data_IF_578227786267
#
_entry.id   IF_578227786267
#
_cell.length_a   1.000
_cell.length_b   1.000
_cell.length_c   1.000
_cell.angle_alpha   90.00
_cell.angle_beta   90.00
_cell.angle_gamma   90.00
#
_symmetry.space_group_name_H-M   'P 1'
#
loop_
_entity.id
_entity.type
_entity.pdbx_description
1 polymer ?
#
# COMPACT_ATOMS: atom_id res chain seq x y z
N UNK A 1 41.21 21.42 48.15
CA UNK A 1 41.05 21.12 46.93
C UNK A 1 40.43 19.75 46.78
N UNK A 2 38.55 20.07 46.26
CA UNK A 2 37.72 19.51 46.60
C UNK A 2 37.18 18.86 45.55
N UNK A 3 37.81 18.30 44.36
CA UNK A 3 37.26 17.98 42.93
C UNK A 3 36.19 17.37 43.16
N UNK A 4 34.88 18.36 42.28
CA UNK A 4 33.88 18.20 41.99
C UNK A 4 33.81 17.12 40.33
N UNK A 5 33.46 15.93 40.29
CA UNK A 5 33.32 15.01 39.38
C UNK A 5 32.16 15.40 38.74
N UNK A 6 31.57 16.51 38.03
CA UNK A 6 30.15 16.31 37.13
C UNK A 6 30.35 14.85 36.32
N UNK A 7 29.36 14.14 36.28
CA UNK A 7 29.03 12.56 35.32
C UNK A 7 28.17 13.37 35.04
N UNK A 8 28.86 13.75 33.89
CA UNK A 8 27.63 13.78 32.20
C UNK A 8 27.16 12.60 32.14
N UNK A 9 25.89 12.09 32.32
CA UNK A 9 25.14 11.19 32.00
C UNK A 9 25.13 10.99 30.12
N UNK A 10 25.60 9.93 29.86
CA UNK A 10 25.62 9.97 28.24
C UNK A 10 24.02 10.17 27.73
N UNK A 11 23.39 11.06 27.48
CA UNK A 11 21.88 10.73 26.57
C UNK A 11 21.90 9.50 25.48
N UNK A 12 21.80 8.61 25.35
CA UNK A 12 22.06 7.81 24.37
C UNK A 12 21.32 8.29 23.30
N UNK A 13 21.93 8.47 22.41
CA UNK A 13 21.45 9.03 21.50
C UNK A 13 20.45 7.56 20.29
N UNK A 14 19.39 8.01 20.00
CA UNK A 14 18.84 6.80 19.30
C UNK A 14 19.11 6.62 18.01
N UNK A 15 19.91 5.35 17.65
CA UNK A 15 20.99 4.57 17.03
C UNK A 15 19.49 4.58 15.76
N UNK A 16 18.77 5.29 15.22
CA UNK A 16 18.05 5.34 14.33
C UNK A 16 18.43 4.29 13.16
N UNK A 17 19.87 3.95 12.72
CA UNK A 17 20.49 3.17 12.02
C UNK A 17 20.66 1.77 12.69
N UNK A 18 20.33 1.31 13.69
CA UNK A 18 20.45 -0.02 14.18
C UNK A 18 19.94 -1.18 13.63
N UNK A 19 18.52 -1.14 12.69
CA UNK A 19 17.99 -1.73 12.13
C UNK A 19 18.16 -1.76 10.73
N UNK A 20 18.21 -2.97 9.96
CA UNK A 20 17.98 -2.93 8.52
C UNK A 20 16.91 -2.34 7.96
N UNK A 21 17.55 -1.70 6.88
CA UNK A 21 15.70 -1.21 6.24
C UNK A 21 15.41 -2.19 5.64
N UNK A 22 13.75 -1.97 5.62
CA UNK A 22 12.54 -2.41 5.28
C UNK A 22 11.76 -1.97 4.42
N UNK A 23 11.39 -2.61 2.96
CA UNK A 23 9.88 -1.98 2.28
C UNK A 23 8.85 -0.70 3.31
N UNK A 24 8.58 0.16 3.28
CA UNK A 24 7.66 0.86 3.75
C UNK A 24 6.00 0.31 3.21
N UNK A 25 5.81 -1.10 3.11
CA UNK A 25 4.66 -1.56 2.55
C UNK A 25 3.24 -0.66 3.61
N UNK A 26 2.25 -0.81 3.20
CA UNK A 26 1.14 -0.88 3.94
C UNK A 26 1.27 -1.21 4.83
N UNK A 27 0.96 -2.71 5.12
CA UNK A 27 0.88 -3.76 6.12
C UNK A 27 1.73 -3.72 7.31
N UNK A 28 3.16 -3.18 6.56
CA UNK A 28 3.97 -3.40 8.17
C UNK A 28 4.65 -2.11 8.64
N UNK A 29 3.67 -0.63 7.71
CA UNK A 29 4.15 0.75 7.99
C UNK A 29 3.13 1.57 8.71
N UNK A 30 2.01 1.04 7.75
CA UNK A 30 0.80 2.07 8.31
C UNK A 30 -0.54 1.29 8.63
N UNK A 31 -0.80 0.14 8.18
CA UNK A 31 -1.95 -0.63 9.34
C UNK A 31 -1.65 -0.57 10.96
N UNK A 32 -0.55 -0.68 10.97
CA UNK A 32 -0.16 -0.64 12.92
C UNK A 32 -0.64 0.17 13.39
N UNK A 33 -1.03 1.64 12.50
CA UNK A 33 -1.89 2.73 13.53
C UNK A 33 -2.87 2.77 13.50
N UNK A 34 -3.57 1.85 13.13
CA UNK A 34 -4.90 1.43 13.03
C UNK A 34 -5.11 0.28 14.28
N UNK A 35 -4.78 0.63 15.51
CA UNK A 35 -5.08 -0.29 16.60
C UNK A 35 -6.01 -0.85 17.21
N UNK A 36 -7.23 0.32 16.72
CA UNK A 36 -8.73 -0.32 18.00
C UNK A 36 -9.44 -1.09 16.46
N UNK A 37 -9.04 -2.35 17.08
CA UNK A 37 -9.82 -3.69 16.36
C UNK A 37 -10.63 -4.06 17.08
N UNK A 38 -11.67 -3.72 16.72
CA UNK A 38 -13.03 -4.23 16.47
C UNK A 38 -13.64 -5.23 15.57
N UNK A 39 -14.78 -5.98 16.01
CA UNK A 39 -15.37 -7.05 15.37
C UNK A 39 -16.55 -6.23 15.36
N UNK A 40 -17.14 -5.95 14.22
CA UNK A 40 -18.33 -5.53 14.18
C UNK A 40 -19.20 -6.07 12.91
N UNK A 41 -20.41 -6.52 13.50
CA UNK A 41 -21.07 -6.78 12.52
C UNK A 41 -22.12 -5.47 12.51
N UNK A 42 -22.74 -4.49 12.08
CA UNK A 42 -21.80 -3.95 9.92
C UNK A 42 -21.10 -2.66 10.09
N UNK A 43 -20.48 -2.61 9.93
CA UNK A 43 -20.41 -0.94 9.21
C UNK A 43 -20.94 -0.38 8.04
N UNK A 44 -22.03 -1.55 7.83
CA UNK A 44 -22.91 -1.32 6.31
C UNK A 44 -24.05 -1.61 6.83
N UNK A 45 -24.50 -1.71 8.37
CA UNK A 45 -25.93 -1.97 8.21
C UNK A 45 -26.85 -0.95 7.68
N UNK A 46 -26.12 0.20 7.70
CA UNK A 46 -26.69 1.76 7.69
C UNK A 46 -26.44 2.29 6.34
N UNK A 47 -27.60 3.19 6.21
CA UNK A 47 -27.13 3.78 4.60
C UNK A 47 -25.49 4.16 5.03
N UNK A 48 -24.85 4.12 3.63
CA UNK A 48 -23.75 4.46 3.59
C UNK A 48 -23.75 6.23 3.55
N UNK A 49 -23.41 7.08 4.37
CA UNK A 49 -22.87 8.74 4.52
C UNK A 49 -21.92 9.00 4.00
N UNK A 50 -22.18 8.42 2.44
CA UNK A 50 -21.05 8.88 1.52
C UNK A 50 -21.70 10.66 1.02
N UNK A 51 -20.43 11.50 1.04
CA UNK A 51 -20.80 12.70 0.85
C UNK A 51 -21.46 12.85 -1.00
N UNK A 52 -21.92 13.86 -1.02
CA UNK A 52 -22.49 13.56 -2.51
C UNK A 52 -21.20 14.38 -3.53
N UNK A 53 -21.29 13.46 -4.52
CA UNK A 53 -19.80 13.52 -5.59
C UNK A 53 -19.02 12.26 -4.88
N UNK A 54 -19.10 11.75 -4.02
CA UNK A 54 -18.08 10.65 -3.25
C UNK A 54 -17.67 9.62 -4.43
N UNK A 55 -16.61 9.29 -5.30
CA UNK A 55 -15.70 8.69 -5.93
C UNK A 55 -15.70 7.29 -4.71
N UNK A 56 -16.06 6.18 -5.99
CA UNK A 56 -15.85 4.80 -4.92
C UNK A 56 -14.87 3.95 -5.83
N UNK A 57 -14.07 3.55 -5.35
CA UNK A 57 -13.21 2.37 -5.61
C UNK A 57 -13.57 1.20 -5.25
N UNK A 58 -13.85 0.19 -6.15
CA UNK A 58 -13.97 -1.83 -5.93
C UNK A 58 -12.45 -2.30 -5.86
N UNK A 59 -12.47 -2.99 -4.72
CA UNK A 59 -11.84 -3.92 -4.95
C UNK A 59 -12.33 -5.36 -4.60
N UNK A 60 -12.14 -6.06 -5.48
CA UNK A 60 -12.42 -7.30 -5.37
C UNK A 60 -10.96 -8.50 -5.02
N UNK A 61 -11.51 -9.11 -3.89
CA UNK A 61 -10.44 -10.15 -3.47
C UNK A 61 -10.23 -11.26 -4.05
N UNK A 62 -9.51 -11.74 -4.74
CA UNK A 62 -9.29 -13.06 -5.33
C UNK A 62 -8.69 -13.82 -4.47
N UNK A 63 -9.25 -15.27 -3.51
CA UNK A 63 -8.07 -15.86 -2.67
C UNK A 63 -7.06 -16.86 -3.51
N UNK A 64 -5.94 -16.87 -2.27
CA UNK A 64 -4.83 -18.06 -3.59
C UNK A 64 -5.60 -19.30 -3.80
N UNK A 65 -6.31 -19.69 -3.07
CA UNK A 65 -6.97 -21.51 -3.24
C UNK A 65 -8.38 -21.17 -3.94
N UNK A 66 -8.64 -22.05 -4.89
CA UNK A 66 -10.08 -21.72 -5.75
C UNK A 66 -11.20 -21.89 -4.67
N UNK A 67 -12.25 -21.36 -4.96
CA UNK A 67 -13.60 -21.18 -4.06
C UNK A 67 -14.39 -21.50 -5.21
N UNK A 68 -15.46 -22.24 -5.05
CA UNK A 68 -16.55 -22.91 -6.16
C UNK A 68 -17.73 -21.46 -6.16
N UNK A 69 -18.12 -21.33 -7.20
CA UNK A 69 -19.33 -20.74 -6.95
C UNK A 69 -18.60 -19.21 -6.69
N UNK A 70 -16.92 -19.09 -6.94
CA UNK A 70 -16.98 -17.52 -6.15
C UNK A 70 -17.66 -15.95 -7.01
N UNK A 71 -17.35 -15.96 -8.37
CA UNK A 71 -18.47 -15.09 -9.03
C UNK A 71 -19.56 -14.88 -8.77
N UNK A 72 -20.49 -16.28 -8.28
CA UNK A 72 -22.00 -16.00 -7.52
C UNK A 72 -22.08 -15.30 -6.05
N UNK A 73 -20.72 -15.49 -5.29
CA UNK A 73 -20.83 -15.07 -4.25
C UNK A 73 -20.21 -13.79 -4.23
N UNK A 74 -19.26 -13.30 -5.18
CA UNK A 74 -19.21 -11.57 -5.56
C UNK A 74 -20.11 -11.24 -5.53
N UNK A 75 -21.39 -11.49 -7.04
CA UNK A 75 -21.97 -10.92 -7.26
C UNK A 75 -22.93 -10.96 -6.06
N UNK A 76 -23.88 -11.38 -5.63
CA UNK A 76 -24.39 -11.03 -3.99
C UNK A 76 -23.95 -10.43 -3.47
N UNK A 77 -22.89 -10.29 -2.83
CA UNK A 77 -21.97 -9.04 -2.12
C UNK A 77 -22.08 -7.95 -2.66
N UNK A 78 -21.96 -7.64 -4.16
CA UNK A 78 -22.25 -6.42 -4.68
C UNK A 78 -23.52 -6.24 -4.41
N UNK A 79 -24.31 -6.51 -5.30
CA UNK A 79 -25.77 -6.40 -4.72
C UNK A 79 -25.71 -5.84 -3.82
N UNK A 80 -25.94 -6.77 -2.79
CA UNK A 80 -26.02 -6.37 -1.21
C UNK A 80 -25.28 -4.79 -0.74
N UNK A 81 -23.94 -4.53 -1.43
CA UNK A 81 -23.10 -3.48 -0.87
C UNK A 81 -23.58 -2.38 -1.75
N UNK A 82 -24.32 -2.73 -2.95
CA UNK A 82 -24.89 -1.26 -4.11
C UNK A 82 -25.82 -0.39 -3.31
N UNK A 83 -27.17 -1.63 -2.86
CA UNK A 83 -28.09 -1.60 -1.99
C UNK A 83 -27.95 -0.32 -0.71
N UNK A 84 -26.91 0.02 -0.53
CA UNK A 84 -26.49 0.59 1.00
C UNK A 84 -25.84 1.61 0.65
N UNK A 85 -25.56 1.97 -0.75
CA UNK A 85 -24.18 3.27 -1.36
C UNK A 85 -25.58 4.15 -1.93
N UNK A 86 -25.50 5.62 -1.81
CA UNK A 86 -26.21 6.78 -2.90
C UNK A 86 -25.86 6.25 -3.99
N UNK A 87 -27.51 6.70 -5.05
CA UNK A 87 -27.23 6.40 -6.63
C UNK A 87 -26.38 7.59 -7.07
N UNK A 88 -26.17 8.18 -6.50
CA UNK A 88 -24.76 9.01 -7.25
C UNK A 88 -23.43 8.84 -7.13
N UNK A 89 -23.06 7.95 -6.55
CA UNK A 89 -21.53 7.46 -6.76
C UNK A 89 -20.97 7.57 -7.93
N UNK A 90 -19.98 7.65 -8.08
CA UNK A 90 -19.18 7.17 -9.76
C UNK A 90 -18.09 6.50 -9.32
N UNK A 91 -18.28 5.30 -9.89
CA UNK A 91 -17.40 4.39 -9.20
C UNK A 91 -16.15 4.82 -10.48
N UNK A 92 -14.81 4.84 -9.53
CA UNK A 92 -13.62 5.71 -10.25
C UNK A 92 -12.64 4.58 -10.93
N UNK A 93 -12.64 3.63 -10.21
CA UNK A 93 -11.24 1.87 -10.33
C UNK A 93 -12.44 1.07 -9.76
N UNK A 94 -12.23 -0.10 -10.40
CA UNK A 94 -12.48 -1.47 -10.31
C UNK A 94 -10.99 -2.46 -10.66
N UNK A 95 -10.86 -3.09 -9.41
CA UNK A 95 -9.18 -4.17 -9.49
C UNK A 95 -10.17 -5.78 -9.49
N UNK A 96 -9.47 -6.26 -9.68
CA UNK A 96 -9.15 -7.63 -9.48
C UNK A 96 -7.77 -8.05 -8.93
N UNK A 97 -7.80 -8.58 -8.04
CA UNK A 97 -6.78 -8.37 -6.64
C UNK A 97 -6.57 -9.75 -6.29
N UNK A 98 -5.20 -10.38 -6.14
CA UNK A 98 -4.50 -11.44 -5.22
C UNK A 98 -4.56 -12.57 -6.51
N UNK A 99 -5.54 -13.75 -6.46
CA UNK A 99 -4.92 -14.47 -7.49
C UNK A 99 -6.31 -14.51 -8.61
N UNK A 100 -7.01 -13.78 -9.30
CA UNK A 100 -7.71 -14.16 -10.20
C UNK A 100 -7.57 -14.94 -11.36
N UNK A 101 -5.96 -15.24 -12.17
CA UNK A 101 -5.91 -15.83 -12.82
C UNK A 101 -6.02 -17.49 -12.75
N UNK A 102 -5.86 -17.42 -11.25
CA UNK A 102 -6.45 -19.09 -10.65
C UNK A 102 -7.77 -19.20 -10.29
N UNK A 103 -8.44 -18.59 -9.98
CA UNK A 103 -9.85 -18.33 -9.53
C UNK A 103 -10.80 -17.77 -10.74
N UNK A 104 -10.54 -17.43 -11.59
CA UNK A 104 -11.51 -17.14 -12.97
C UNK A 104 -11.16 -17.80 -14.31
N UNK A 105 -11.92 -18.31 -14.63
CA UNK A 105 -12.10 -18.75 -16.31
C UNK A 105 -12.15 -17.86 -17.32
N UNK A 106 -11.55 -17.94 -18.40
CA UNK A 106 -12.38 -16.72 -19.38
C UNK A 106 -13.55 -16.20 -19.49
N UNK A 107 -14.17 -17.42 -18.82
CA UNK A 107 -15.95 -17.12 -18.99
C UNK A 107 -16.38 -16.29 -17.97
N UNK A 108 -15.57 -17.21 -16.85
CA UNK A 108 -16.12 -17.23 -15.50
C UNK A 108 -15.34 -15.37 -14.98
N UNK A 109 -14.33 -14.68 -15.37
CA UNK A 109 -14.26 -13.28 -15.31
C UNK A 109 -15.00 -12.59 -16.30
N UNK A 110 -15.31 -13.20 -17.80
CA UNK A 110 -16.36 -12.23 -18.37
C UNK A 110 -17.81 -12.12 -17.70
N UNK A 111 -18.16 -13.35 -17.57
CA UNK A 111 -19.45 -13.05 -16.70
C UNK A 111 -19.57 -12.32 -15.13
N UNK A 112 -18.36 -12.31 -14.37
CA UNK A 112 -18.26 -11.62 -13.32
C UNK A 112 -18.08 -10.50 -13.68
N UNK A 113 -17.80 -9.56 -14.77
CA UNK A 113 -17.55 -8.51 -14.98
C UNK A 113 -18.74 -7.65 -16.19
N UNK A 114 -19.23 -8.33 -16.76
CA UNK A 114 -20.60 -7.93 -17.23
C UNK A 114 -21.92 -7.51 -15.62
N UNK A 115 -21.51 -8.68 -15.09
CA UNK A 115 -22.32 -8.32 -13.83
C UNK A 115 -22.48 -7.10 -13.50
N UNK A 116 -20.64 -7.45 -12.76
CA UNK A 116 -20.50 -5.81 -11.75
C UNK A 116 -20.74 -4.79 -12.49
N UNK A 117 -20.76 -4.31 -14.08
CA UNK A 117 -21.40 -3.49 -14.57
C UNK A 117 -22.43 -2.46 -14.17
N UNK A 118 -23.60 -3.93 -14.10
CA UNK A 118 -24.87 -3.48 -13.80
C UNK A 118 -25.08 -2.95 -12.48
N UNK A 119 -23.51 -2.83 -11.33
CA UNK A 119 -24.07 -2.83 -10.08
C UNK A 119 -22.93 -1.27 -9.83
N UNK A 120 -22.16 -1.44 -10.32
CA UNK A 120 -20.93 -0.54 -10.50
C UNK A 120 -20.33 -0.36 -11.90
N UNK A 121 -20.89 0.59 -12.43
CA UNK A 121 -20.73 1.32 -13.46
C UNK A 121 -19.83 1.86 -13.79
N UNK A 122 -18.30 1.76 -14.84
CA UNK A 122 -17.23 2.90 -15.00
C UNK A 122 -17.52 3.70 -16.07
N UNK A 123 -18.69 4.43 -15.87
CA UNK A 123 -18.49 5.74 -16.82
C UNK A 123 -18.17 6.89 -16.64
N UNK A 124 -16.95 7.33 -15.72
CA UNK A 124 -16.14 8.45 -15.29
C UNK A 124 -14.82 8.59 -16.47
N UNK A 125 -14.71 9.35 -16.79
CA UNK A 125 -13.47 9.20 -18.20
C UNK A 125 -12.86 9.43 -16.91
N UNK A 126 -11.28 8.20 -17.54
CA UNK A 126 -10.27 7.66 -17.32
C UNK A 126 -10.36 6.67 -15.82
N UNK A 127 -11.55 5.93 -15.80
CA UNK A 127 -11.90 4.89 -14.88
C UNK A 127 -10.92 3.83 -15.03
N UNK A 128 -10.64 3.45 -14.28
CA UNK A 128 -9.25 2.50 -13.97
C UNK A 128 -10.12 0.85 -13.59
N UNK A 129 -9.85 0.14 -14.83
CA UNK A 129 -10.60 -1.39 -15.25
C UNK A 129 -9.30 -2.10 -14.55
N UNK A 130 -8.53 -2.45 -13.54
CA UNK A 130 -7.44 -3.14 -13.06
C UNK A 130 -7.26 -4.92 -12.55
N UNK A 131 -6.70 -5.63 -13.27
CA UNK A 131 -6.22 -7.07 -12.83
C UNK A 131 -4.66 -7.52 -12.29
N UNK A 132 -5.16 -7.78 -11.01
CA UNK A 132 -3.49 -8.73 -10.77
C UNK A 132 -3.04 -9.89 -11.38
N UNK A 133 -2.09 -9.70 -11.98
CA UNK A 133 -1.24 -11.07 -12.50
C UNK A 133 -0.27 -11.13 -12.09
N UNK A 134 0.27 -12.48 -12.34
CA UNK A 134 2.11 -12.59 -12.50
C UNK A 134 2.27 -12.72 -13.68
N UNK A 135 3.56 -12.69 -14.31
CA UNK A 135 4.29 -12.85 -15.20
C UNK A 135 4.05 -13.88 -16.19
N UNK A 136 4.25 -15.04 -15.57
CA UNK A 136 4.07 -16.70 -15.81
C UNK A 136 2.70 -16.78 -16.49
N UNK A 137 1.09 -15.82 -16.36
CA UNK A 137 0.08 -15.52 -16.26
C UNK A 137 -0.34 -15.42 -17.64
N UNK A 138 0.55 -14.54 -18.04
CA UNK A 138 0.52 -13.51 -19.77
C UNK A 138 0.18 -14.48 -20.62
N UNK A 139 -0.75 -14.15 -21.44
CA UNK A 139 -0.38 -14.55 -22.96
C UNK A 139 -1.29 -13.54 -23.66
N UNK A 140 -0.93 -13.56 -25.19
CA UNK A 140 -1.76 -12.26 -25.98
C UNK A 140 -2.83 -12.93 -25.90
N UNK A 141 -3.86 -14.15 -25.63
CA UNK A 141 -5.02 -14.56 -25.63
C UNK A 141 -5.99 -14.02 -24.70
N UNK A 142 -5.26 -13.79 -22.86
CA UNK A 142 -5.64 -13.31 -22.47
C UNK A 142 -5.70 -11.73 -21.89
N UNK A 143 -4.74 -11.35 -22.71
CA UNK A 143 -4.42 -9.70 -23.15
C UNK A 143 -5.61 -9.19 -23.84
N UNK A 144 -5.79 -9.71 -25.16
CA UNK A 144 -7.23 -9.36 -26.42
C UNK A 144 -8.44 -10.05 -25.33
N UNK A 145 -8.78 -10.90 -24.59
CA UNK A 145 -9.76 -10.78 -23.68
C UNK A 145 -10.02 -9.81 -22.41
N UNK A 146 -9.20 -9.60 -22.01
CA UNK A 146 -9.09 -8.64 -21.07
C UNK A 146 -9.13 -6.88 -21.40
N UNK A 147 -8.42 -7.18 -22.60
CA UNK A 147 -8.87 -5.46 -22.97
C UNK A 147 -10.38 -5.58 -23.63
N UNK A 148 -11.14 -6.62 -24.51
CA UNK A 148 -12.07 -6.31 -24.93
C UNK A 148 -13.01 -6.42 -24.06
N UNK A 149 -12.54 -7.15 -22.24
CA UNK A 149 -13.76 -6.95 -21.05
C UNK A 149 -13.40 -5.36 -20.42
N UNK A 150 -12.69 -4.56 -21.49
CA UNK A 150 -12.23 -3.44 -21.08
C UNK A 150 -11.49 -2.87 -19.70
N UNK A 151 -10.47 -3.61 -19.31
CA UNK A 151 -9.43 -3.39 -18.76
C UNK A 151 -8.58 -2.50 -19.39
N UNK A 152 -7.55 -1.59 -18.43
CA UNK A 152 -7.14 -0.51 -18.83
C UNK A 152 -5.86 -0.69 -17.94
N UNK A 153 -5.65 -1.37 -17.01
CA UNK A 153 -4.31 -1.51 -16.14
C UNK A 153 -4.48 -3.11 -15.63
N UNK A 154 -3.42 -3.50 -15.32
CA UNK A 154 -2.41 -4.56 -15.11
C UNK A 154 -1.03 -4.47 -13.60
N UNK A 155 -1.61 -4.88 -12.52
CA UNK A 155 -0.81 -5.19 -11.98
C UNK A 155 -0.12 -6.34 -12.05
N UNK A 156 1.57 -6.52 -12.29
CA UNK A 156 2.05 -7.47 -13.16
C UNK A 156 3.33 -7.48 -12.03
N UNK A 157 3.26 -9.37 -11.61
CA UNK A 157 3.89 -9.77 -10.55
C UNK A 157 5.41 -9.84 -11.16
N UNK A 158 6.30 -9.35 -11.03
CA UNK A 158 7.98 -10.53 -11.75
C UNK A 158 8.34 -10.67 -10.46
N UNK A 159 9.04 -11.78 -10.40
CA UNK A 159 9.68 -12.42 -8.95
C UNK A 159 11.77 -12.27 -9.34
N UNK A 160 12.14 -11.80 -8.94
CA UNK A 160 13.67 -11.05 -8.72
C UNK A 160 14.33 -12.24 -8.16
N UNK A 161 13.87 -13.33 -7.20
CA UNK A 161 14.32 -14.21 -6.39
C UNK A 161 14.59 -15.47 -7.18
N UNK A 162 13.91 -15.65 -8.07
CA UNK A 162 14.39 -16.76 -8.92
C UNK A 162 15.70 -17.12 -10.07
N UNK A 163 16.54 -15.46 -9.88
CA UNK A 163 17.29 -15.14 -10.96
C UNK A 163 18.74 -15.16 -10.37
N UNK A 164 19.61 -15.51 -11.49
CA UNK A 164 21.23 -15.30 -10.95
C UNK A 164 21.92 -14.40 -12.09
N UNK A 165 22.97 -13.94 -11.86
CA UNK A 165 23.59 -13.13 -12.41
C UNK A 165 23.75 -12.92 -13.97
N UNK A 166 23.78 -14.86 -14.41
CA UNK A 166 24.16 -14.95 -16.01
C UNK A 166 22.43 -15.04 -16.90
N UNK A 167 21.37 -15.26 -15.84
CA UNK A 167 20.21 -15.62 -16.04
C UNK A 167 19.47 -14.59 -17.15
N UNK A 168 19.15 -15.17 -17.79
CA UNK A 168 18.25 -14.13 -19.21
C UNK A 168 17.21 -13.26 -18.59
N UNK A 169 17.19 -12.27 -19.46
CA UNK A 169 16.04 -11.52 -19.27
C UNK A 169 14.88 -11.79 -20.09
N UNK A 170 15.22 -12.58 -20.77
CA UNK A 170 14.56 -13.00 -22.73
C UNK A 170 12.41 -12.89 -22.36
N UNK A 171 12.21 -13.79 -21.02
CA UNK A 171 10.81 -13.72 -20.61
C UNK A 171 10.73 -12.39 -20.54
N UNK A 172 10.84 -11.50 -19.76
CA UNK A 172 10.60 -10.31 -19.94
C UNK A 172 10.93 -9.25 -20.74
N UNK A 173 11.75 -9.34 -21.76
CA UNK A 173 11.51 -8.59 -22.97
C UNK A 173 10.42 -9.49 -23.58
N UNK A 174 10.14 -10.75 -23.99
CA UNK A 174 8.73 -11.24 -24.55
C UNK A 174 7.68 -10.97 -24.11
N UNK A 175 7.68 -11.07 -22.40
CA UNK A 175 6.38 -10.52 -21.89
C UNK A 175 5.95 -9.08 -22.46
N UNK A 176 7.44 -8.33 -22.17
CA UNK A 176 6.72 -6.81 -22.88
C UNK A 176 6.74 -6.56 -24.02
N UNK A 177 7.44 -7.33 -24.88
CA UNK A 177 6.55 -7.26 -26.78
C UNK A 177 4.92 -7.69 -26.77
N UNK A 178 4.27 -8.86 -25.99
CA UNK A 178 3.05 -8.93 -25.78
C UNK A 178 2.20 -7.91 -25.39
N UNK A 179 2.99 -7.21 -24.00
CA UNK A 179 2.15 -6.06 -23.68
C UNK A 179 1.98 -4.39 -24.90
N UNK A 180 3.52 -4.72 -25.58
CA UNK A 180 3.36 -3.32 -26.72
C UNK A 180 2.49 -3.61 -27.82
N UNK A 181 1.44 -5.18 -28.06
CA UNK A 181 0.43 -4.77 -28.35
C UNK A 181 -0.81 -4.51 -28.03
N UNK A 182 -0.54 -4.02 -26.83
CA UNK A 182 -2.26 -3.29 -26.42
C UNK A 182 -1.91 -2.43 -25.74
N UNK A 183 -1.50 -1.46 -26.53
CA UNK A 183 -1.03 -0.37 -26.03
C UNK A 183 -2.08 0.60 -24.96
N UNK A 184 -3.08 0.11 -25.25
CA UNK A 184 -4.34 1.25 -24.07
C UNK A 184 -4.09 0.37 -23.00
N UNK A 185 -3.24 -0.94 -22.18
CA UNK A 185 -2.78 -1.70 -21.08
C UNK A 185 -1.86 -1.18 -20.92
N UNK A 186 -1.83 -0.27 -19.55
CA UNK A 186 -0.85 0.11 -18.69
C UNK A 186 -0.61 -0.89 -17.72
N UNK A 187 1.18 -0.71 -17.21
CA UNK A 187 1.36 -1.59 -16.35
C UNK A 187 2.14 -1.17 -14.87
N UNK A 188 1.74 -1.75 -13.62
CA UNK A 188 2.10 -1.35 -12.48
C UNK A 188 3.08 -2.97 -12.50
N UNK A 189 4.54 -2.71 -12.29
CA UNK A 189 5.21 -3.98 -11.53
C UNK A 189 4.97 -4.27 -10.46
N UNK A 190 5.11 -5.07 -9.85
CA UNK A 190 4.59 -5.56 -8.84
C UNK A 190 6.32 -6.70 -8.93
N UNK A 191 7.69 -6.04 -7.96
CA UNK A 191 9.02 -6.75 -7.65
C UNK A 191 8.84 -7.13 -6.62
N UNK A 192 9.05 -9.00 -6.64
CA UNK A 192 9.34 -9.52 -5.55
C UNK A 192 11.03 -10.06 -5.22
N UNK A 193 11.52 -9.54 -4.00
CA UNK A 193 12.51 -9.35 -3.87
C UNK A 193 12.77 -10.17 -2.46
N UNK A 194 14.36 -10.09 -2.08
CA UNK A 194 14.43 -10.38 -0.75
C UNK A 194 16.25 -10.58 -0.80
N UNK A 195 17.13 -11.50 0.24
CA UNK A 195 18.03 -11.50 0.72
C UNK A 195 18.22 -12.89 -0.41
N UNK A 196 16.94 -13.94 -1.21
CA UNK A 196 17.46 -14.34 -1.80
C UNK A 196 17.72 -13.60 -3.42
N UNK A 197 17.58 -12.73 -3.80
CA UNK A 197 17.72 -12.38 -5.07
C UNK A 197 19.04 -11.55 -4.95
N UNK A 198 19.55 -12.19 -6.62
CA UNK A 198 20.87 -11.84 -6.78
C UNK A 198 21.08 -10.02 -6.86
N UNK A 199 21.98 -9.68 -6.77
CA UNK A 199 22.12 -8.00 -7.04
C UNK A 199 21.94 -7.66 -8.27
N UNK A 200 23.40 -8.25 -9.06
CA UNK A 200 23.11 -7.98 -10.74
C UNK A 200 21.83 -8.35 -11.27
N UNK A 201 21.35 -9.65 -10.92
CA UNK A 201 19.93 -9.50 -12.06
C UNK A 201 19.20 -8.52 -11.27
N UNK A 202 18.52 -8.75 -10.04
CA UNK A 202 17.47 -7.56 -9.89
C UNK A 202 17.92 -6.06 -10.37
N UNK A 203 19.54 -5.58 -10.86
CA UNK A 203 19.66 -4.36 -10.93
C UNK A 203 19.29 -4.39 -12.38
N UNK A 204 19.46 -5.69 -13.40
CA UNK A 204 19.12 -5.54 -14.43
C UNK A 204 17.52 -5.82 -15.15
N UNK A 205 16.88 -6.30 -14.35
CA UNK A 205 15.90 -6.59 -14.14
C UNK A 205 14.67 -5.32 -14.08
N UNK A 206 15.33 -4.53 -13.00
CA UNK A 206 14.71 -3.32 -12.60
C UNK A 206 15.33 -2.20 -13.90
N UNK A 207 16.48 -2.37 -14.97
CA UNK A 207 16.34 -1.26 -15.97
C UNK A 207 15.67 -1.76 -17.03
N UNK A 208 15.61 -3.05 -17.09
CA UNK A 208 14.54 -3.40 -18.29
C UNK A 208 13.30 -3.16 -17.85
N UNK A 209 12.46 -3.31 -16.65
CA UNK A 209 11.01 -2.67 -16.44
C UNK A 209 11.41 -1.35 -16.56
N UNK A 210 12.07 -0.47 -16.41
CA UNK A 210 12.18 1.38 -17.01
C UNK A 210 11.92 1.25 -18.22
N UNK A 211 12.49 0.10 -19.01
CA UNK A 211 13.01 0.61 -20.33
C UNK A 211 11.30 0.52 -20.93
N UNK A 212 10.38 0.10 -20.78
CA UNK A 212 8.83 -0.06 -20.73
C UNK A 212 8.19 1.13 -20.66
N UNK A 213 7.26 1.47 -20.99
CA UNK A 213 6.05 2.21 -20.68
C UNK A 213 5.25 1.60 -19.24
N UNK A 214 5.81 2.26 -18.01
CA UNK A 214 5.49 1.56 -16.63
C UNK A 214 4.36 3.28 -15.79
N UNK A 215 3.55 2.32 -15.24
CA UNK A 215 2.65 3.61 -14.23
C UNK A 215 3.96 3.60 -12.55
N UNK A 216 4.28 2.27 -12.49
CA UNK A 216 4.81 2.20 -11.23
C UNK A 216 6.14 1.35 -10.64
N UNK A 217 6.93 0.74 -10.37
CA UNK A 217 7.56 -0.04 -9.90
C UNK A 217 8.00 -0.29 -8.32
N UNK A 218 6.81 -1.29 -7.78
CA UNK A 218 6.70 -1.53 -6.28
C UNK A 218 7.66 -2.87 -6.10
N UNK A 219 8.78 -2.70 -4.57
CA UNK A 219 9.63 -3.42 -4.17
C UNK A 219 8.80 -4.41 -3.08
N UNK A 220 7.95 -5.53 -3.32
CA UNK A 220 8.08 -6.42 -2.12
C UNK A 220 8.60 -7.40 -1.52
N UNK A 221 9.05 -7.40 0.02
CA UNK A 221 9.70 -8.34 0.13
C UNK A 221 9.06 -9.53 0.31
N UNK A 222 9.62 -10.81 -0.55
CA UNK A 222 9.30 -12.15 -0.63
C UNK A 222 8.90 -12.91 0.73
N UNK A 223 9.19 -12.16 1.95
CA UNK A 223 9.77 -12.91 3.15
C UNK A 223 8.44 -11.69 4.08
N UNK A 224 7.73 -10.87 3.83
CA UNK A 224 6.72 -10.04 4.24
C UNK A 224 6.15 -10.71 5.30
N UNK A 225 6.53 -9.93 6.68
CA UNK A 225 5.58 -10.60 7.89
C UNK A 225 5.92 -11.97 8.22
N UNK A 226 6.98 -12.43 7.54
CA UNK A 226 7.45 -14.13 8.19
C UNK A 226 8.73 -13.17 9.05
N UNK A 227 8.98 -13.95 9.98
CA UNK A 227 10.42 -14.19 10.91
C UNK A 227 11.91 -14.65 10.02
N UNK A 228 12.74 -13.53 10.23
CA UNK A 228 14.15 -13.83 9.72
C UNK A 228 15.09 -13.73 9.90
N UNK A 229 15.82 -14.11 10.08
CA UNK A 229 17.14 -14.15 10.43
C UNK A 229 18.31 -12.96 10.42
N UNK A 230 18.39 -11.79 10.89
CA UNK A 230 19.25 -10.89 11.08
C UNK A 230 20.32 -10.87 9.77
N UNK A 231 20.66 -11.43 9.74
CA UNK A 231 21.56 -11.39 8.16
C UNK A 231 20.84 -11.46 6.60
N UNK A 232 19.58 -11.88 6.85
CA UNK A 232 18.58 -12.13 5.63
C UNK A 232 17.97 -10.82 5.25
N UNK A 233 17.91 -10.01 6.79
CA UNK A 233 16.97 -8.90 7.35
C UNK A 233 17.84 -7.53 6.92
N UNK A 234 19.18 -8.14 6.74
CA UNK A 234 20.78 -6.96 6.31
C UNK A 234 20.70 -7.00 5.06
N UNK A 235 20.84 -8.27 4.68
CA UNK A 235 20.62 -8.40 2.54
C UNK A 235 20.04 -7.67 1.43
N UNK A 236 18.45 -7.90 2.54
CA UNK A 236 17.53 -7.14 2.20
C UNK A 236 17.52 -5.85 1.78
N UNK A 237 17.83 -4.79 3.30
CA UNK A 237 18.35 -3.99 3.14
C UNK A 237 19.04 -3.07 2.65
N UNK A 238 20.16 -3.89 2.18
CA UNK A 238 21.26 -3.70 1.46
C UNK A 238 20.61 -3.93 -0.25
N UNK A 239 20.04 -4.57 -0.68
CA UNK A 239 19.20 -4.68 -1.98
C UNK A 239 18.06 -3.40 -1.91
N UNK A 240 17.10 -3.22 -0.73
CA UNK A 240 16.46 -2.33 -0.95
C UNK A 240 17.00 -0.59 -1.32
N UNK A 241 18.15 -0.09 -0.25
CA UNK A 241 19.01 0.88 -0.45
C UNK A 241 19.63 0.94 -1.56
N UNK A 242 20.48 0.18 -2.18
CA UNK A 242 21.20 0.42 -3.87
C UNK A 242 20.16 0.61 -4.15
N UNK A 243 18.81 -0.39 -4.61
CA UNK A 243 17.72 -0.09 -5.79
C UNK A 243 17.27 1.06 -5.16
N UNK A 244 16.97 1.34 -4.30
CA UNK A 244 16.41 2.95 -4.18
C UNK A 244 17.37 4.21 -4.45
N UNK A 245 18.74 4.30 -4.35
CA UNK A 245 19.79 5.16 -5.14
C UNK A 245 19.75 4.89 -6.85
N UNK A 246 19.94 3.62 -7.23
CA UNK A 246 19.82 3.45 -8.49
C UNK A 246 18.29 3.69 -9.39
N UNK A 247 17.01 4.01 -8.96
CA UNK A 247 15.99 4.43 -9.38
C UNK A 247 16.10 5.73 -9.18
N UNK A 248 16.32 6.57 -7.90
CA UNK A 248 16.83 7.87 -7.45
C UNK A 248 17.67 8.38 -8.53
N UNK A 249 19.05 7.74 -9.09
CA UNK A 249 19.58 8.10 -10.04
C UNK A 249 19.00 8.27 -11.65
N UNK A 250 18.44 7.28 -11.41
CA UNK A 250 17.40 7.22 -12.87
C UNK A 250 16.24 8.44 -12.92
N UNK A 251 15.77 9.33 -12.02
CA UNK A 251 15.25 10.06 -12.32
C UNK A 251 13.81 9.91 -12.09
N UNK A 252 13.49 7.91 -11.76
CA UNK A 252 12.04 8.14 -10.87
C UNK A 252 11.97 8.82 -9.39
N UNK A 253 10.72 9.31 -9.63
CA UNK A 253 10.01 9.48 -8.09
C UNK A 253 9.53 8.54 -7.33
N UNK A 254 9.90 8.83 -5.63
CA UNK A 254 9.91 7.79 -4.76
C UNK A 254 9.06 7.66 -3.99
N UNK A 255 7.80 6.85 -3.41
CA UNK A 255 7.47 6.64 -2.46
C UNK A 255 7.65 5.78 -1.13
N UNK A 256 7.43 6.04 -0.18
CA UNK A 256 7.99 5.33 1.06
C UNK A 256 9.15 5.35 0.58
N UNK A 257 9.86 3.89 0.57
CA UNK A 257 11.20 3.74 -0.08
C UNK A 257 11.60 2.27 -1.14
N UNK A 258 10.10 1.90 -1.80
CA UNK A 258 9.85 0.67 -2.28
C UNK A 258 9.18 0.72 -3.42
N UNK A 259 8.45 2.00 -3.54
CA UNK A 259 7.49 2.16 -4.78
C UNK A 259 8.24 3.32 -5.46
N UNK A 260 8.11 2.89 -6.88
CA UNK A 260 8.71 4.01 -7.85
C UNK A 260 7.98 4.57 -8.87
N UNK A 261 7.82 5.90 -9.40
CA UNK A 261 6.87 6.24 -10.53
C UNK A 261 8.10 6.92 -11.71
N UNK A 262 7.44 6.93 -12.73
CA UNK A 262 8.34 7.97 -13.43
C UNK A 262 8.03 9.45 -12.86
N UNK A 263 8.79 10.40 -13.28
CA UNK A 263 8.77 11.57 -13.30
C UNK A 263 7.59 12.44 -13.85
N UNK A 264 7.39 12.58 -15.24
CA UNK A 264 6.25 12.55 -15.86
C UNK A 264 4.52 11.41 -14.89
N UNK A 265 4.28 10.80 -14.30
CA UNK A 265 3.41 10.18 -13.32
C UNK A 265 2.58 11.22 -12.99
N UNK A 266 1.05 10.93 -13.01
CA UNK A 266 0.15 11.94 -12.17
C UNK A 266 0.51 11.49 -10.91
N UNK A 267 1.02 10.08 -10.40
CA UNK A 267 1.40 10.63 -8.78
C UNK A 267 2.66 11.47 -8.94
N UNK A 268 3.82 11.48 -9.65
CA UNK A 268 4.80 12.51 -8.83
C UNK A 268 4.18 14.16 -9.22
N UNK A 269 3.12 14.14 -9.57
CA UNK A 269 2.68 15.60 -10.11
C UNK A 269 1.62 16.01 -9.11
N UNK A 270 2.37 16.29 -7.92
CA UNK A 270 1.80 16.79 -6.97
C UNK A 270 0.59 18.15 -6.73
N UNK A 271 0.37 18.42 -7.99
CA UNK A 271 -1.03 18.99 -8.93
C UNK A 271 -2.82 19.14 -7.79
N UNK A 272 -3.84 19.58 -8.71
CA UNK A 272 -4.89 19.66 -8.29
C UNK A 272 -6.20 18.33 -7.27
N UNK A 273 -4.63 17.23 -7.31
CA UNK A 273 -5.76 16.31 -6.55
C UNK A 273 -5.44 16.15 -5.19
N UNK A 274 -4.61 16.98 -4.31
CA UNK A 274 -4.54 17.20 -2.81
C UNK A 274 -3.22 16.30 -2.84
N UNK A 275 -2.84 16.29 -1.24
CA UNK A 275 -2.00 15.55 -0.85
C UNK A 275 -2.05 13.98 -0.96
N UNK A 276 -1.22 12.99 -0.77
CA UNK A 276 -1.36 11.49 -0.98
C UNK A 276 -1.42 10.84 0.25
N UNK A 277 -1.81 9.93 0.55
CA UNK A 277 -1.29 9.03 0.98
C UNK A 277 -1.47 7.60 0.89
N UNK A 278 -0.21 7.14 1.86
CA UNK A 278 0.01 5.42 0.95
C UNK A 278 -1.35 4.43 1.79
N UNK A 279 -2.19 3.39 0.95
CA UNK A 279 -2.78 3.17 1.31
C UNK A 279 -2.04 1.60 0.58
N UNK A 280 -3.21 0.24 1.22
CA UNK A 280 -3.29 -0.62 0.25
C UNK A 280 -2.91 -0.94 -1.12
N UNK A 281 -3.07 0.01 -1.60
CA UNK A 281 -3.46 0.05 -3.53
C UNK A 281 -2.35 1.03 -3.69
N UNK A 282 -1.31 1.46 -3.23
CA UNK A 282 -0.47 2.18 -3.63
C UNK A 282 -0.95 3.67 -2.70
N UNK A 283 -0.25 4.98 -3.19
CA UNK A 283 -0.32 6.10 -3.26
C UNK A 283 -1.77 6.52 -3.47
N UNK A 284 -2.64 7.33 -2.70
CA UNK A 284 -4.36 7.67 -3.08
C UNK A 284 -4.35 8.82 -2.92
N UNK A 285 -5.04 9.80 -3.16
CA UNK A 285 -5.56 11.40 -2.91
C UNK A 285 -5.87 11.18 -1.92
N UNK A 286 -6.30 11.89 -0.56
CA UNK A 286 -6.70 11.78 0.21
C UNK A 286 -8.43 12.09 0.18
N UNK A 287 -8.89 12.43 -1.02
CA UNK A 287 -10.29 12.77 -1.71
C UNK A 287 -10.95 11.48 -2.19
N UNK A 288 -10.34 10.59 -2.05
CA UNK A 288 -11.03 9.28 -2.21
C UNK A 288 -11.14 8.63 -0.82
N UNK A 289 -12.28 8.56 -0.30
CA UNK A 289 -12.99 8.06 1.03
C UNK A 289 -14.09 6.97 1.24
N UNK A 290 -14.26 6.80 -0.20
CA UNK A 290 -15.04 5.10 0.02
C UNK A 290 -14.41 4.31 -0.34
N UNK A 291 -14.03 2.75 -0.25
CA UNK A 291 -12.89 2.27 -1.18
C UNK A 291 -13.89 0.70 -0.42
N UNK A 292 -14.72 0.00 -1.38
CA UNK A 292 -15.10 -1.35 -0.94
C UNK A 292 -14.50 -2.84 -1.38
N UNK A 293 -14.64 -3.23 -0.28
CA UNK A 293 -13.57 -4.29 -0.57
C UNK A 293 -14.20 -5.54 -0.49
N UNK A 294 -14.85 -6.02 -1.83
CA UNK A 294 -15.96 -7.43 -2.07
C UNK A 294 -14.85 -8.62 -1.80
N UNK A 295 -15.35 -10.32 -1.35
CA UNK A 295 -14.69 -11.41 -1.04
C UNK A 295 -14.48 -11.76 0.13
N UNK A 296 -13.80 -12.64 -0.05
CA UNK A 296 -13.22 -13.47 0.92
C UNK A 296 -11.83 -12.65 1.46
N UNK A 297 -11.93 -12.13 2.97
CA UNK A 297 -10.67 -10.94 3.70
C UNK A 297 -10.32 -9.83 3.07
N UNK A 298 -11.33 -9.45 1.98
CA UNK A 298 -11.05 -7.99 0.84
C UNK A 298 -10.95 -6.96 1.97
N UNK A 299 -9.90 -6.68 2.09
CA UNK A 299 -9.84 -4.94 2.60
C UNK A 299 -10.54 -3.98 2.11
N UNK A 300 -11.07 -2.80 2.68
CA UNK A 300 -11.87 -1.51 2.16
C UNK A 300 -11.71 -0.35 2.88
N UNK A 301 -12.03 0.72 2.62
CA UNK A 301 -11.95 1.62 3.58
C UNK A 301 -13.26 2.49 3.59
N UNK A 302 -13.54 2.76 4.51
CA UNK A 302 -14.81 3.91 4.61
C UNK A 302 -14.37 5.21 5.80
N UNK A 303 -13.82 6.11 5.50
CA UNK A 303 -12.96 7.03 6.12
C UNK A 303 -13.77 7.48 7.85
N UNK A 304 -12.99 7.44 8.80
CA UNK A 304 -11.47 7.07 8.97
C UNK A 304 -11.51 5.70 8.78
N UNK A 305 -12.05 4.80 8.56
CA UNK A 305 -11.60 3.38 9.38
C UNK A 305 -11.71 2.50 8.12
N UNK A 306 -10.18 1.73 8.09
CA UNK A 306 -10.07 0.23 7.24
C UNK A 306 -11.02 -0.89 7.60
N UNK A 307 -11.32 -1.79 6.90
CA UNK A 307 -12.11 -2.78 7.64
C UNK A 307 -11.59 -4.30 6.32
N UNK A 308 -11.81 -5.41 6.72
CA UNK A 308 -12.07 -6.45 6.08
C UNK A 308 -12.32 -7.29 6.65
N UNK A 309 -12.96 -8.10 4.97
CA UNK A 309 -14.06 -8.85 5.16
C UNK A 309 -13.16 -10.33 5.98
N UNK A 310 -14.09 -11.68 6.47
CA UNK A 310 -13.90 -12.28 6.75
C UNK A 310 -13.10 -13.22 5.75
N UNK A 311 -12.08 -14.26 6.55
CA UNK A 311 -11.06 -14.72 5.67
C UNK A 311 -11.48 -16.10 5.78
N UNK A 312 -12.80 -16.57 6.24
CA UNK A 312 -13.39 -17.97 6.51
C UNK A 312 -14.45 -17.70 5.03
N UNK A 313 -14.15 -19.23 4.44
CA UNK A 313 -14.92 -19.18 3.25
C UNK A 313 -16.27 -19.80 3.56
N UNK A 314 -16.02 -20.46 4.79
CA UNK A 314 -17.30 -20.95 5.07
C UNK A 314 -18.65 -19.71 5.67
N UNK A 315 -17.89 -18.93 6.91
CA UNK A 315 -19.02 -17.33 7.54
C UNK A 315 -19.11 -16.65 6.28
N UNK A 316 -18.03 -16.52 5.09
CA UNK A 316 -18.94 -15.57 3.45
C UNK A 316 -19.88 -16.19 2.84
N UNK A 317 -20.02 -17.74 2.82
CA UNK A 317 -21.15 -18.19 2.35
C UNK A 317 -22.02 -17.86 3.51
N UNK A 318 -21.99 -18.36 4.40
CA UNK A 318 -23.34 -18.60 5.31
C UNK A 318 -23.89 -16.90 5.49
N UNK A 319 -22.70 -15.93 5.59
CA UNK A 319 -23.67 -14.26 5.51
C UNK A 319 -24.42 -14.25 3.90
N UNK A 320 -23.81 -14.40 2.88
CA UNK A 320 -24.16 -14.65 1.75
C UNK A 320 -25.69 -14.97 1.66
N UNK A 321 -25.61 -16.43 2.00
CA UNK A 321 -26.87 -17.37 2.12
C UNK A 321 -28.07 -16.44 2.63
N UNK A 322 -27.92 -16.11 4.09
CA UNK A 322 -28.64 -15.20 4.62
C UNK A 322 -29.16 -13.79 3.65
N UNK A 323 -28.55 -13.57 2.90
CA UNK A 323 -28.76 -12.10 2.00
C UNK A 323 -28.52 -10.76 3.13
N UNK A 324 -27.14 -11.38 3.88
CA UNK A 324 -26.56 -10.25 4.64
C UNK A 324 -24.80 -10.10 4.36
N UNK A 325 -24.43 -8.88 4.65
CA UNK A 325 -23.55 -8.65 3.94
C UNK A 325 -22.30 -9.23 5.10
N UNK A 326 -20.68 -10.36 4.51
CA UNK A 326 -20.19 -11.12 5.73
C UNK A 326 -19.49 -10.14 6.76
N UNK A 327 -19.25 -10.69 7.67
CA UNK A 327 -18.58 -10.16 8.96
C UNK A 327 -17.04 -9.27 8.77
N UNK A 328 -17.01 -8.58 9.79
CA UNK A 328 -15.85 -7.62 9.26
C UNK A 328 -15.16 -7.26 10.56
N UNK A 329 -13.75 -7.48 10.31
CA UNK A 329 -12.64 -7.05 11.30
C UNK A 329 -12.68 -5.46 10.99
N UNK A 330 -12.87 -4.84 12.25
CA UNK A 330 -12.57 -2.41 11.86
C UNK A 330 -11.63 -2.33 12.64
N UNK A 331 -10.69 -1.50 11.63
CA UNK A 331 -9.35 -0.79 12.29
C UNK A 331 -9.64 0.44 12.07
N UNK A 332 -9.02 1.25 13.29
CA UNK A 332 -9.47 2.28 13.38
C UNK A 332 -7.73 3.10 13.77
N UNK A 333 -8.04 4.35 13.78
CA UNK A 333 -6.80 5.59 14.19
C UNK A 333 -7.46 5.53 15.72
N UNK A 334 -6.72 5.74 17.10
CA UNK A 334 -7.04 6.17 18.02
C UNK A 334 -6.84 7.32 17.81
N UNK A 335 -7.26 8.31 18.55
CA UNK A 335 -7.96 9.82 18.27
C UNK A 335 -6.57 10.95 18.73
N UNK A 336 -5.58 10.42 19.44
CA UNK A 336 -4.06 10.63 19.70
C UNK A 336 -3.43 10.56 18.86
N UNK A 337 -3.76 9.54 18.02
CA UNK A 337 -2.07 8.98 16.78
C UNK A 337 -2.67 9.80 15.54
N UNK A 338 -3.85 10.13 15.40
CA UNK A 338 -4.13 10.73 14.48
C UNK A 338 -3.34 12.08 14.09
N UNK A 339 -2.84 12.57 14.36
CA UNK A 339 -1.79 13.95 13.77
C UNK A 339 -0.57 13.07 13.56
N UNK A 340 -0.03 12.24 14.60
CA UNK A 340 1.62 11.62 14.31
C UNK A 340 1.23 10.92 12.84
N UNK A 341 0.15 10.08 12.67
CA UNK A 341 -0.49 9.34 10.97
C UNK A 341 0.07 10.09 9.96
N UNK A 342 -0.99 11.65 10.06
CA UNK A 342 -0.70 12.78 9.23
C UNK A 342 0.54 13.30 9.09
N UNK A 343 1.68 13.28 9.77
CA UNK A 343 3.33 13.43 9.82
C UNK A 343 3.89 12.15 8.84
N UNK A 344 3.72 10.43 9.48
CA UNK A 344 3.68 9.40 8.76
C UNK A 344 3.75 9.35 7.61
N UNK A 345 2.25 9.74 6.92
CA UNK A 345 1.91 9.97 6.00
C UNK A 345 2.30 11.04 5.00
N UNK A 346 2.76 11.99 5.55
CA UNK A 346 3.46 12.80 4.80
C UNK A 346 4.87 12.51 4.36
N UNK A 347 6.05 12.07 5.38
CA UNK A 347 7.35 11.38 5.42
C UNK A 347 6.68 10.26 4.46
N UNK A 348 6.02 9.35 3.90
CA UNK A 348 6.02 8.30 3.63
C UNK A 348 5.52 8.93 1.82
N UNK A 349 5.13 9.64 1.82
CA UNK A 349 3.97 10.19 0.34
C UNK A 349 5.18 11.21 -0.20
N UNK A 350 5.77 12.26 0.48
CA UNK A 350 6.61 13.45 -0.31
C UNK A 350 7.86 14.06 0.27
N UNK A 351 7.98 12.83 1.67
CA UNK A 351 9.74 12.82 1.87
C UNK A 351 9.71 14.04 2.45
N UNK A 352 8.54 15.12 2.96
CA UNK A 352 8.99 16.38 4.03
C UNK A 352 7.80 16.19 4.85
N UNK A 353 8.15 17.22 5.20
CA UNK A 353 6.53 17.33 6.49
C UNK A 353 6.89 18.98 6.98
N UNK A 354 5.82 19.29 7.13
CA UNK A 354 5.68 21.35 7.22
C UNK A 354 6.23 20.96 8.96
N UNK A 355 7.29 22.59 8.67
CA UNK A 355 7.93 22.76 10.28
C UNK A 355 6.96 22.63 11.48
N UNK A 356 5.84 23.04 11.46
CA UNK A 356 4.89 23.00 12.68
C UNK A 356 4.09 21.87 13.28
N UNK A 357 4.34 20.53 11.95
CA UNK A 357 3.66 19.21 12.11
C UNK A 357 4.26 18.68 13.39
N UNK A 358 5.34 18.05 13.91
CA UNK A 358 6.27 17.62 14.78
C UNK A 358 7.62 17.99 15.08
N UNK A 359 7.70 19.74 15.31
CA UNK A 359 9.59 20.23 15.50
C UNK A 359 10.06 19.15 16.63
N UNK A 360 9.91 18.77 17.74
CA UNK A 360 10.89 18.49 18.05
C UNK A 360 10.70 16.76 17.63
N UNK A 361 10.41 16.14 17.22
CA UNK A 361 10.66 14.94 16.18
C UNK A 361 11.71 15.06 15.03
N UNK A 362 11.12 16.22 14.18
CA UNK A 362 11.81 16.24 13.07
C UNK A 362 13.28 16.90 13.51
N UNK A 363 13.41 17.41 14.84
CA UNK A 363 14.76 17.92 15.15
C UNK A 363 16.03 16.99 15.39
N UNK A 364 15.28 15.78 16.25
CA UNK A 364 16.09 14.71 16.63
C UNK A 364 16.57 13.54 15.11
N UNK A 365 15.46 13.93 14.16
CA UNK A 365 15.70 13.21 12.76
C UNK A 365 16.89 14.02 11.96
N UNK A 366 17.10 15.34 12.34
CA UNK A 366 18.00 16.22 11.69
C UNK A 366 19.07 16.23 12.63
N UNK A 367 19.39 15.77 13.55
CA UNK A 367 20.41 15.75 14.34
C UNK A 367 20.97 14.24 13.85
N UNK A 368 20.27 13.43 13.79
CA UNK A 368 20.80 12.21 13.15
C UNK A 368 21.11 11.86 11.86
N UNK A 369 20.90 13.71 11.07
CA UNK A 369 21.08 13.82 9.37
C UNK A 369 20.34 12.89 8.80
N UNK A 370 18.95 12.89 8.99
CA UNK A 370 17.87 11.81 8.53
C UNK A 370 16.87 13.08 7.64
N UNK A 371 16.74 13.76 8.47
CA UNK A 371 16.22 15.68 7.77
C UNK A 371 17.38 16.59 7.10
N UNK A 372 16.74 17.12 6.55
CA UNK A 372 17.64 18.65 6.31
C UNK A 372 16.51 19.41 6.60
N UNK A 373 16.35 20.80 6.51
CA UNK A 373 15.58 22.20 7.38
C UNK A 373 15.63 22.92 5.74
N UNK A 374 14.78 23.26 5.41
CA UNK A 374 14.43 24.17 4.46
C UNK A 374 13.65 25.24 5.03
N UNK A 375 13.51 26.50 4.90
CA UNK A 375 12.47 27.47 4.85
C UNK A 375 11.50 26.96 5.35
N UNK A 376 10.41 26.25 4.74
CA UNK A 376 9.30 25.90 5.07
C UNK A 376 8.52 24.66 5.04
N UNK A 377 9.80 23.65 5.30
CA UNK A 377 9.51 22.11 5.26
C UNK A 377 10.67 21.65 5.75
N UNK A 378 11.00 20.36 6.59
CA UNK A 378 11.75 19.48 6.89
C UNK A 378 11.94 18.76 5.62
N UNK A 379 12.78 18.06 4.74
CA UNK A 379 13.08 17.24 3.87
C UNK A 379 13.72 16.40 3.54
N UNK A 380 13.75 14.96 3.98
CA UNK A 380 14.05 13.56 4.35
C UNK A 380 15.72 13.57 3.09
N UNK A 381 16.51 13.43 3.84
CA UNK A 381 18.13 12.94 3.03
C UNK A 381 17.89 11.97 2.38
N UNK A 382 19.36 11.67 1.80
CA UNK A 382 19.61 10.16 0.95
C UNK A 382 19.33 9.00 1.93
N UNK A 383 20.27 9.89 3.29
CA UNK A 383 20.19 8.83 4.36
C UNK A 383 19.30 8.33 4.88
N UNK A 384 18.07 9.13 5.27
CA UNK A 384 16.83 9.03 5.92
C UNK A 384 15.46 8.11 5.17
N UNK A 385 15.71 8.28 3.99
CA UNK A 385 15.06 7.61 2.85
C UNK A 385 15.12 6.09 3.20
N UNK A 386 15.82 5.19 2.88
CA UNK A 386 15.99 4.07 3.69
C UNK A 386 15.24 3.68 4.89
N UNK A 387 15.04 4.76 5.77
CA UNK A 387 15.30 4.33 7.09
C UNK A 387 13.27 4.83 7.26
N UNK A 388 12.90 5.00 6.46
CA UNK A 388 11.28 5.48 6.67
C UNK A 388 10.87 4.46 7.45
N UNK A 389 10.67 3.42 7.84
CA UNK A 389 9.73 2.34 8.14
C UNK A 389 10.34 2.64 9.84
N UNK A 390 11.49 2.41 9.71
CA UNK A 390 11.76 2.38 11.39
C UNK A 390 11.52 4.32 11.62
N UNK A 391 11.95 5.06 11.02
CA UNK A 391 11.48 6.42 11.08
C UNK A 391 10.46 6.61 11.87
N UNK A 392 9.04 6.03 11.04
CA UNK A 392 7.64 5.76 10.94
C UNK A 392 7.05 5.12 11.97
N UNK A 393 8.20 3.83 12.55
CA UNK A 393 7.22 2.89 13.75
C UNK A 393 8.09 4.00 15.14
N UNK A 394 9.50 4.44 15.18
CA UNK A 394 9.73 5.44 16.28
C UNK A 394 8.54 6.31 16.62
N UNK A 395 7.80 7.44 15.62
CA UNK A 395 6.86 7.80 15.74
C UNK A 395 5.55 7.39 16.70
N UNK A 396 5.43 6.34 16.00
CA UNK A 396 4.36 5.71 16.60
C UNK A 396 4.51 4.90 17.67
N UNK A 397 5.54 4.60 18.48
CA UNK A 397 5.92 4.35 19.71
C UNK A 397 6.05 5.66 20.90
N UNK A 398 6.50 6.79 20.12
CA UNK A 398 6.18 7.98 20.56
C UNK A 398 4.79 8.56 21.24
N UNK A 399 4.02 8.33 20.45
CA UNK A 399 2.69 8.76 20.41
C UNK A 399 1.67 7.77 21.13
N UNK A 400 2.22 6.69 21.28
CA UNK A 400 1.43 4.98 22.51
C UNK A 400 2.19 5.77 24.21
N UNK A 401 3.83 6.48 23.84
CA UNK A 401 4.28 6.76 25.18
C UNK A 401 3.79 8.27 25.83
N UNK A 402 3.29 9.10 25.25
CA UNK A 402 2.74 10.23 25.44
C UNK A 402 1.74 10.11 26.56
N UNK A 403 0.98 9.14 27.15
CA UNK A 403 -0.21 9.13 28.03
C UNK A 403 0.58 8.97 29.56
N UNK A 404 1.55 8.84 29.61
CA UNK A 404 2.20 8.37 31.00
C UNK A 404 2.73 9.56 31.68
N UNK A 405 3.09 10.66 30.93
CA UNK A 405 3.87 11.94 31.98
C UNK A 405 2.37 13.55 32.23
N UNK A 406 1.15 12.76 31.95
CA UNK A 406 0.19 13.89 32.10
C UNK A 406 -0.62 13.70 33.20
N UNK A 407 -0.38 12.94 34.72
CA UNK A 407 -1.19 12.77 36.01
C UNK A 407 -0.50 12.71 37.24
N UNK A 408 1.17 12.96 37.18
CA UNK A 408 1.58 13.12 38.67
C UNK A 408 2.55 13.91 38.82
N UNK A 409 1.40 15.66 38.94
CA UNK A 409 2.01 16.65 39.74
C UNK A 409 0.53 17.35 40.00
N UNK A 410 -0.57 17.45 41.22
CA UNK A 410 -0.89 18.11 41.63
C UNK A 410 -1.88 17.58 42.64
N UNK A 411 -1.00 16.90 43.50
CA UNK A 411 -1.69 16.12 44.96
C UNK A 411 -0.63 15.79 46.28
N UNK A 412 0.37 16.92 46.13
CA UNK A 412 1.21 17.51 47.52
C UNK A 412 1.34 18.56 48.14
N UNK A 413 0.39 19.09 48.37
CA UNK A 413 0.06 20.24 49.34
C UNK A 413 -1.46 20.91 50.42
N UNK A 414 -1.75 19.94 50.79
CA UNK A 414 -2.97 19.92 51.82
C UNK A 414 -3.27 19.05 53.16
N UNK A 415 -1.93 19.19 54.24
CA UNK A 415 -2.58 18.79 55.32
C UNK A 415 -1.48 18.91 56.00
#
# INVERSE_FOLDING_TARGET
MTISIHTEQPTARPDFLAAPPVPTAFSGTVLPWYSDKKHSNPALRGRVTALDGSRIGVNIQCPRDSVDDYVGLICREAELARALLPNSCAVTTLWLRGSPSRQFSPEAVTELIFRLNSQFPLTVPGAVRGVELSAPALSAERLALLAGLGFNRIGLRVDATLGSDERSLGRIDAMQRQLADFAALTVNYEVIFGSQSHPRYLARLLAALRGFPAVSIELKDAREGMLQALEDRRETGNLLTSTLAAMTAAGWRTFGNHLYAPPDSPLARTGAAGPLRLTPWGPQPIQQRLWLGLGIGALGYHHPAYYRNTASVADYRAALHRRQLPDKMVYRVPAEAARDLDVAQSLLCHHGVGRDAAPEFCEQLRHAGLLEMTPHNYQMTPAGIPQLSAIVDRLRQQAASGDDHGTIQSRAHRD
#
